data_IF_891134038741
#
_entry.id   IF_891134038741
#
_cell.length_a   1.000
_cell.length_b   1.000
_cell.length_c   1.000
_cell.angle_alpha   90.00
_cell.angle_beta   90.00
_cell.angle_gamma   90.00
#
_symmetry.space_group_name_H-M   'P 1'
#
loop_
_entity.id
_entity.type
_entity.pdbx_description
1 polymer ?
#
# COMPACT_ATOMS: atom_id res chain seq x y z
N UNK A 1 -3.12 -9.02 -9.43
CA UNK A 1 -2.14 -8.52 -8.60
C UNK A 1 -0.66 -9.11 -8.45
N UNK A 2 -0.12 -9.09 -9.52
CA UNK A 2 1.23 -10.03 -9.70
C UNK A 2 2.76 -9.30 -9.44
N UNK A 3 2.74 -8.74 -8.56
CA UNK A 3 3.89 -8.31 -8.04
C UNK A 3 4.64 -9.03 -7.57
N UNK A 4 5.05 -10.31 -7.44
CA UNK A 4 5.52 -11.46 -7.15
C UNK A 4 7.38 -10.35 -6.77
N UNK A 5 7.35 -9.74 -5.82
CA UNK A 5 9.20 -9.99 -5.11
C UNK A 5 9.11 -11.36 -4.90
N UNK A 6 10.30 -12.06 -5.61
CA UNK A 6 10.80 -13.54 -5.33
C UNK A 6 12.03 -12.77 -4.01
N UNK A 7 11.54 -13.52 -3.22
CA UNK A 7 12.84 -13.02 -2.24
C UNK A 7 14.21 -13.65 -2.84
N UNK A 8 15.12 -12.30 -3.27
CA UNK A 8 16.38 -12.67 -3.37
C UNK A 8 17.23 -12.98 -2.21
N UNK A 9 17.97 -14.65 -2.62
CA UNK A 9 18.51 -15.15 -1.72
C UNK A 9 19.13 -13.82 -0.63
N UNK A 10 18.90 -14.12 0.39
CA UNK A 10 19.13 -13.05 1.87
C UNK A 10 19.52 -12.06 1.41
N UNK A 11 18.53 -11.16 0.73
CA UNK A 11 19.17 -9.58 0.50
C UNK A 11 19.36 -9.23 2.02
N UNK A 12 19.91 -8.22 1.54
CA UNK A 12 20.41 -6.58 2.80
C UNK A 12 19.67 -6.41 3.24
N UNK A 13 18.09 -6.10 3.01
CA UNK A 13 17.33 -5.62 3.56
C UNK A 13 16.73 -6.34 4.58
N UNK A 14 16.91 -7.96 4.11
CA UNK A 14 16.40 -9.23 5.18
C UNK A 14 17.26 -9.24 6.25
N UNK A 15 18.10 -8.99 5.88
CA UNK A 15 19.34 -9.36 6.89
C UNK A 15 19.36 -8.25 8.04
N UNK A 16 19.39 -6.87 7.37
CA UNK A 16 19.08 -5.67 8.39
C UNK A 16 17.96 -5.93 9.33
N UNK A 17 16.85 -6.16 8.78
CA UNK A 17 15.45 -6.50 9.33
C UNK A 17 15.63 -7.81 10.55
N UNK A 18 16.56 -8.77 10.34
CA UNK A 18 16.63 -9.49 11.18
C UNK A 18 17.78 -8.94 12.29
N UNK A 19 18.30 -8.06 11.69
CA UNK A 19 19.82 -7.53 13.02
C UNK A 19 19.11 -6.33 13.37
N UNK A 20 17.94 -5.92 12.78
CA UNK A 20 17.37 -4.56 13.94
C UNK A 20 16.08 -5.72 15.00
N UNK A 21 15.53 -6.59 14.24
CA UNK A 21 14.79 -6.97 15.64
C UNK A 21 15.70 -7.80 16.48
N UNK A 22 16.71 -8.85 16.18
CA UNK A 22 17.77 -9.05 17.69
C UNK A 22 18.15 -7.85 18.27
N UNK A 23 18.54 -6.85 17.74
CA UNK A 23 18.88 -5.38 18.76
C UNK A 23 18.08 -5.55 19.51
N UNK A 24 17.12 -5.01 19.01
CA UNK A 24 15.38 -4.17 20.06
C UNK A 24 15.09 -5.69 21.08
N UNK A 25 15.27 -6.97 20.65
CA UNK A 25 14.67 -8.04 21.36
C UNK A 25 15.83 -8.21 22.79
N UNK A 26 17.01 -7.54 22.40
CA UNK A 26 18.05 -7.14 23.22
C UNK A 26 17.77 -6.32 24.18
N UNK A 27 17.34 -5.62 23.72
CA UNK A 27 16.86 -4.43 24.77
C UNK A 27 17.55 -2.66 23.88
N UNK A 28 17.79 -3.06 22.43
CA UNK A 28 18.43 -2.15 21.96
C UNK A 28 17.40 -1.38 21.83
N UNK A 29 17.28 -0.11 21.03
CA UNK A 29 16.77 1.43 20.54
C UNK A 29 16.67 1.62 19.35
N UNK A 30 15.41 1.66 18.87
CA UNK A 30 14.85 2.45 17.29
C UNK A 30 16.30 2.87 16.83
N UNK A 31 16.86 3.19 15.34
CA UNK A 31 17.88 3.79 15.29
C UNK A 31 16.88 5.27 14.80
N UNK A 32 17.91 6.35 14.87
CA UNK A 32 17.56 7.49 14.95
C UNK A 32 18.30 8.18 14.21
N UNK A 33 17.69 8.92 12.42
CA UNK A 33 18.29 9.06 11.77
C UNK A 33 17.99 10.91 11.37
N UNK A 34 19.02 11.43 10.54
CA UNK A 34 18.75 12.49 10.36
C UNK A 34 17.32 13.04 9.69
N UNK A 35 16.50 13.94 9.90
CA UNK A 35 15.10 14.25 8.70
C UNK A 35 15.88 14.78 7.27
N UNK A 36 15.10 14.56 6.57
CA UNK A 36 15.66 15.29 5.35
C UNK A 36 13.89 16.61 4.91
N UNK A 37 12.93 16.51 6.17
CA UNK A 37 12.11 17.14 6.12
C UNK A 37 11.48 17.94 7.21
N UNK A 38 10.89 19.05 7.62
CA UNK A 38 10.74 19.51 8.86
C UNK A 38 9.53 18.58 8.98
N UNK A 39 9.74 18.13 10.47
CA UNK A 39 9.19 17.41 11.87
C UNK A 39 8.77 18.35 12.68
N UNK A 40 7.85 17.48 13.77
CA UNK A 40 6.54 18.01 14.74
C UNK A 40 7.75 17.97 15.42
N UNK A 41 8.07 18.70 16.60
CA UNK A 41 8.73 19.07 17.66
C UNK A 41 8.89 17.75 18.38
N UNK A 42 10.13 17.32 18.61
CA UNK A 42 10.80 16.12 19.14
C UNK A 42 9.63 14.64 18.38
N UNK A 43 10.06 14.73 17.32
CA UNK A 43 9.38 13.74 16.87
C UNK A 43 10.65 13.31 15.72
N UNK A 44 11.27 11.81 15.97
CA UNK A 44 11.86 10.99 15.41
C UNK A 44 11.87 10.31 14.28
N UNK A 45 12.99 10.38 13.39
CA UNK A 45 12.92 9.68 12.06
C UNK A 45 13.51 8.60 12.58
N UNK A 46 13.19 7.28 12.25
CA UNK A 46 13.87 5.76 12.33
C UNK A 46 14.68 5.35 11.35
N UNK A 47 13.72 5.75 10.05
CA UNK A 47 13.62 4.97 8.67
C UNK A 47 13.55 5.73 7.19
N UNK A 48 14.06 5.64 6.44
CA UNK A 48 13.73 6.87 5.18
C UNK A 48 13.83 5.35 4.24
N UNK A 49 12.79 5.05 3.55
CA UNK A 49 12.46 3.78 2.41
C UNK A 49 12.17 4.10 1.47
N UNK A 50 12.61 3.09 0.27
CA UNK A 50 11.64 3.13 -0.79
C UNK A 50 10.25 1.85 -0.81
N UNK A 51 9.53 1.95 -1.48
CA UNK A 51 8.29 0.99 -1.02
C UNK A 51 7.21 1.28 -2.71
N UNK A 52 6.69 0.13 -2.99
CA UNK A 52 5.33 0.30 -3.59
C UNK A 52 4.13 0.33 -3.22
N UNK A 53 3.22 1.53 -3.25
CA UNK A 53 1.91 1.29 -2.33
C UNK A 53 0.62 0.83 -3.50
N UNK A 54 -0.07 0.38 -3.05
CA UNK A 54 -1.75 0.81 -3.32
C UNK A 54 -2.59 1.06 -2.14
N UNK A 55 -4.02 1.54 -3.05
CA UNK A 55 -4.78 1.60 -2.02
C UNK A 55 -6.28 0.82 -2.37
N UNK A 56 -7.39 0.48 -2.05
CA UNK A 56 -8.23 -0.50 -1.71
C UNK A 56 -9.18 1.03 -1.89
N UNK A 57 -9.30 1.55 -3.14
CA UNK A 57 -11.14 2.41 -3.16
C UNK A 57 -11.44 2.41 -4.82
N UNK A 58 -13.06 2.45 -4.78
CA UNK A 58 -13.89 2.73 -6.30
C UNK A 58 -12.80 3.84 -6.56
N UNK A 59 -13.37 3.87 -8.25
CA UNK A 59 -13.04 5.29 -8.98
C UNK A 59 -13.91 6.03 -9.13
N UNK A 60 -14.21 7.54 -8.91
CA UNK A 60 -15.12 8.52 -9.13
C UNK A 60 -15.00 8.45 -10.52
N UNK A 61 -16.18 7.46 -11.01
CA UNK A 61 -16.60 7.45 -12.99
C UNK A 61 -17.49 8.09 -12.92
N UNK A 62 -18.02 9.33 -13.54
CA UNK A 62 -18.79 9.82 -14.15
C UNK A 62 -19.26 8.99 -15.36
N UNK A 63 -20.72 8.02 -15.90
CA UNK A 63 -20.83 7.75 -16.82
C UNK A 63 -21.66 8.79 -17.64
N UNK A 64 -20.77 9.02 -18.25
CA UNK A 64 -21.23 9.81 -19.71
C UNK A 64 -21.90 8.78 -20.91
N UNK A 65 -23.38 9.13 -21.34
CA UNK A 65 -24.16 8.57 -22.24
C UNK A 65 -23.62 8.75 -23.38
N UNK A 66 -22.73 7.87 -24.60
CA UNK A 66 -23.09 7.85 -25.65
C UNK A 66 -24.03 8.51 -26.35
N UNK A 67 -23.97 9.99 -26.61
CA UNK A 67 -25.36 10.44 -28.06
C UNK A 67 -24.54 9.88 -29.36
N UNK A 68 -25.64 9.00 -29.82
CA UNK A 68 -25.74 8.16 -30.92
C UNK A 68 -26.59 9.42 -31.98
N UNK A 69 -26.09 9.85 -32.60
CA UNK A 69 -26.93 11.00 -33.47
C UNK A 69 -27.22 9.26 -34.93
N UNK A 70 -28.49 9.53 -34.89
CA UNK A 70 -29.14 8.30 -35.94
C UNK A 70 -28.58 9.67 -37.06
N UNK A 71 -28.33 9.05 -38.18
CA UNK A 71 -28.43 9.68 -39.86
C UNK A 71 -29.14 8.49 -40.46
N UNK A 72 -30.11 8.71 -40.87
CA UNK A 72 -30.67 7.25 -41.58
C UNK A 72 -32.03 7.00 -41.70
N UNK A 73 -32.67 6.44 -42.85
CA UNK A 73 -34.01 6.47 -42.86
C UNK A 73 -34.51 5.15 -42.08
N UNK A 74 -35.86 4.77 -41.57
CA UNK A 74 -36.14 4.20 -40.65
C UNK A 74 -35.70 2.66 -40.58
N UNK A 75 -35.15 1.58 -41.21
CA UNK A 75 -34.62 0.70 -41.51
C UNK A 75 -33.30 0.63 -40.49
N UNK A 76 -32.32 1.74 -40.69
CA UNK A 76 -31.03 1.96 -40.16
C UNK A 76 -31.27 2.62 -38.50
N UNK A 77 -32.67 3.45 -38.23
CA UNK A 77 -32.92 3.25 -36.83
C UNK A 77 -33.03 1.64 -36.46
N UNK A 78 -33.41 0.85 -36.63
CA UNK A 78 -33.74 -0.61 -35.85
C UNK A 78 -32.29 -1.14 -35.56
N UNK A 79 -31.36 -0.57 -36.84
CA UNK A 79 -30.25 -1.22 -36.49
C UNK A 79 -28.98 -0.46 -35.69
N UNK A 80 -29.29 0.70 -35.70
CA UNK A 80 -28.25 1.80 -34.84
C UNK A 80 -28.84 1.72 -33.29
N UNK A 81 -30.30 1.27 -33.20
CA UNK A 81 -30.83 1.33 -31.80
C UNK A 81 -30.43 0.17 -31.09
N UNK A 82 -29.92 -0.97 -31.69
CA UNK A 82 -29.65 -2.06 -31.12
C UNK A 82 -28.34 -2.02 -30.51
N UNK A 83 -27.47 -1.66 -32.02
CA UNK A 83 -25.96 -1.36 -31.30
C UNK A 83 -25.66 0.00 -30.51
N UNK A 84 -26.63 0.67 -30.33
CA UNK A 84 -26.29 1.81 -29.21
C UNK A 84 -26.81 1.04 -27.92
N UNK A 85 -27.84 0.12 -27.81
CA UNK A 85 -27.94 -0.28 -26.74
C UNK A 85 -27.03 -1.30 -26.42
N UNK A 86 -26.53 -2.06 -26.86
CA UNK A 86 -25.32 -3.10 -26.79
C UNK A 86 -23.82 -2.06 -26.33
N UNK A 87 -23.82 -1.02 -26.60
CA UNK A 87 -22.57 -0.06 -26.76
C UNK A 87 -22.63 0.75 -25.05
N UNK A 88 -23.79 1.15 -25.29
CA UNK A 88 -24.25 1.84 -23.61
C UNK A 88 -24.10 0.45 -22.63
N UNK A 89 -24.63 -0.45 -22.72
CA UNK A 89 -24.60 -1.58 -21.66
C UNK A 89 -23.10 -1.87 -21.48
N UNK A 90 -22.58 -1.87 -22.18
CA UNK A 90 -20.62 -2.46 -22.37
C UNK A 90 -20.52 -1.08 -21.36
N UNK A 91 -20.57 0.37 -21.77
CA UNK A 91 -19.44 1.35 -21.07
C UNK A 91 -20.69 1.38 -19.75
N UNK A 92 -21.87 0.92 -19.66
CA UNK A 92 -22.13 1.45 -18.02
C UNK A 92 -21.53 -0.13 -17.29
N UNK A 93 -21.35 -1.45 -17.74
CA UNK A 93 -20.55 -2.23 -16.98
C UNK A 93 -19.45 -1.97 -17.08
N UNK A 94 -18.69 -1.51 -17.85
CA UNK A 94 -16.84 -0.60 -17.61
C UNK A 94 -17.24 0.21 -16.61
N UNK A 95 -17.83 1.02 -16.70
CA UNK A 95 -17.74 2.32 -15.60
C UNK A 95 -18.47 1.49 -13.97
N UNK A 96 -19.00 0.90 -14.14
CA UNK A 96 -19.48 0.13 -12.51
C UNK A 96 -18.42 -1.06 -12.85
N UNK A 97 -17.50 -1.65 -13.04
CA UNK A 97 -16.57 -2.36 -13.01
C UNK A 97 -14.97 -1.25 -12.06
N UNK A 98 -15.21 -0.43 -13.10
CA UNK A 98 -14.12 0.89 -12.67
C UNK A 98 -14.58 1.23 -11.44
N UNK A 99 -15.83 2.10 -10.96
CA UNK A 99 -16.11 1.98 -9.53
C UNK A 99 -16.22 1.11 -8.76
N UNK A 100 -16.18 -0.28 -8.85
CA UNK A 100 -16.09 -0.77 -7.82
C UNK A 100 -14.67 -0.81 -6.79
N UNK A 101 -14.97 -0.84 -5.87
CA UNK A 101 -13.69 -0.72 -4.70
C UNK A 101 -12.69 -1.91 -5.12
N UNK A 102 -11.19 -1.86 -5.37
CA UNK A 102 -10.37 -2.71 -5.87
C UNK A 102 -9.07 -2.02 -5.41
N UNK A 103 -8.28 -2.88 -5.38
CA UNK A 103 -6.58 -2.04 -5.16
C UNK A 103 -6.16 -1.76 -6.34
N UNK A 104 -5.63 -0.49 -6.08
CA UNK A 104 -5.34 0.74 -6.94
C UNK A 104 -3.83 1.10 -6.79
N UNK A 105 -3.31 0.95 -7.61
CA UNK A 105 -1.75 1.22 -7.39
C UNK A 105 -2.01 2.79 -7.17
N UNK A 106 -0.67 2.90 -6.35
CA UNK A 106 -0.10 4.10 -5.90
C UNK A 106 1.20 4.51 -7.52
N UNK A 107 1.88 3.37 -7.30
CA UNK A 107 3.28 3.19 -8.06
C UNK A 107 4.53 3.67 -7.08
N UNK A 108 5.85 3.72 -7.21
CA UNK A 108 6.44 3.98 -6.24
C UNK A 108 6.52 5.19 -5.26
N UNK A 109 6.68 4.82 -4.14
CA UNK A 109 6.83 5.69 -2.48
C UNK A 109 8.09 6.12 -2.62
N UNK A 110 8.32 7.02 -1.74
CA UNK A 110 9.26 7.22 -0.62
C UNK A 110 8.99 7.37 0.85
N UNK A 111 9.09 6.75 1.92
CA UNK A 111 8.32 6.29 3.35
C UNK A 111 9.42 6.58 4.33
N UNK A 112 9.38 7.68 4.89
CA UNK A 112 9.71 8.45 6.03
C UNK A 112 9.02 7.90 7.51
N UNK A 113 9.72 6.74 8.34
CA UNK A 113 9.10 5.76 9.38
C UNK A 113 9.61 7.02 10.74
N UNK A 114 8.61 7.86 11.17
CA UNK A 114 9.00 8.16 12.59
C UNK A 114 8.04 7.48 13.55
N UNK A 115 8.72 8.16 14.65
CA UNK A 115 7.61 7.62 16.20
C UNK A 115 6.30 8.13 16.24
N UNK A 116 5.60 8.40 15.46
CA UNK A 116 4.68 8.94 15.39
C UNK A 116 3.77 8.69 14.20
N UNK A 117 4.34 8.40 13.33
CA UNK A 117 3.40 8.25 11.74
C UNK A 117 4.38 7.81 10.82
N UNK A 118 3.83 7.55 9.37
CA UNK A 118 4.72 6.98 8.50
C UNK A 118 4.33 8.51 7.70
N UNK A 119 5.42 9.24 6.73
CA UNK A 119 5.45 10.41 5.91
C UNK A 119 5.38 9.67 4.65
N UNK A 120 4.53 9.44 3.45
CA UNK A 120 4.53 9.25 2.32
C UNK A 120 4.47 10.52 1.26
N UNK A 121 5.94 10.28 0.07
CA UNK A 121 6.16 11.19 -0.92
C UNK A 121 5.43 10.36 -1.78
N UNK A 122 4.13 10.89 -2.78
CA UNK A 122 3.60 10.34 -3.46
C UNK A 122 3.45 11.92 -4.54
N UNK A 123 3.48 11.48 -6.12
CA UNK A 123 2.90 13.06 -7.08
C UNK A 123 3.79 14.29 -6.33
N UNK A 124 4.74 14.00 -5.81
CA UNK A 124 4.94 15.58 -5.17
C UNK A 124 4.70 16.52 -4.17
N UNK A 125 3.66 15.33 -3.03
CA UNK A 125 3.32 15.64 -2.12
C UNK A 125 3.82 14.89 -0.65
N UNK A 126 3.60 15.50 0.36
CA UNK A 126 3.75 14.42 1.57
C UNK A 126 2.46 14.05 1.96
N UNK A 127 2.02 13.03 2.13
CA UNK A 127 0.97 12.81 3.07
C UNK A 127 1.28 12.25 4.32
N UNK A 128 0.43 12.17 5.64
CA UNK A 128 0.92 11.55 6.76
C UNK A 128 0.00 10.23 7.07
N UNK A 129 0.46 9.24 7.93
CA UNK A 129 -0.53 7.93 7.79
C UNK A 129 0.00 7.96 9.43
N UNK A 130 -1.19 8.52 10.38
CA UNK A 130 -0.79 8.99 11.73
C UNK A 130 -0.72 7.34 12.53
N UNK A 131 0.21 6.82 13.17
CA UNK A 131 0.32 5.57 13.53
C UNK A 131 -1.10 5.61 14.88
N UNK A 132 -1.66 6.24 15.39
CA UNK A 132 -3.00 6.50 16.54
C UNK A 132 -4.36 5.96 15.51
N UNK A 133 -4.47 6.04 13.80
CA UNK A 133 -5.18 5.83 13.34
C UNK A 133 -5.62 4.51 12.75
N UNK A 134 -4.22 3.95 12.73
CA UNK A 134 -4.18 2.47 12.23
C UNK A 134 -5.35 1.45 13.33
N UNK A 135 -6.04 0.70 12.56
CA UNK A 135 -6.27 -0.35 13.37
C UNK A 135 -5.90 -1.84 13.20
N UNK A 136 -5.20 -1.94 12.45
CA UNK A 136 -4.35 -3.71 12.46
C UNK A 136 -3.31 -3.24 11.09
N UNK A 137 -2.23 -3.78 11.50
CA UNK A 137 -1.39 -4.20 10.07
C UNK A 137 -1.15 -5.70 10.02
N UNK A 138 -1.04 -6.06 8.68
CA UNK A 138 -1.02 -7.61 8.62
C UNK A 138 0.69 -7.22 7.82
N UNK A 139 1.40 -7.72 8.36
CA UNK A 139 2.71 -8.45 7.65
C UNK A 139 2.63 -9.46 6.85
N UNK A 140 3.17 -9.41 5.41
CA UNK A 140 3.56 -10.68 4.90
C UNK A 140 4.81 -11.17 4.54
N UNK A 141 5.61 -11.08 5.06
CA UNK A 141 6.89 -10.75 4.98
C UNK A 141 7.70 -12.03 3.84
N UNK A 142 6.78 -12.95 4.05
CA UNK A 142 7.58 -13.85 2.40
C UNK A 142 7.45 -13.56 1.49
N UNK A 143 6.40 -12.54 0.77
CA UNK A 143 6.23 -11.48 -0.43
C UNK A 143 6.81 -10.23 -0.13
N UNK A 144 6.65 -9.78 1.39
CA UNK A 144 7.39 -8.06 1.25
C UNK A 144 6.37 -7.00 1.30
N UNK A 145 5.61 -7.65 1.89
CA UNK A 145 4.59 -7.24 2.04
C UNK A 145 3.29 -6.47 3.58
N UNK A 146 3.01 -5.27 3.52
CA UNK A 146 2.43 -4.79 4.04
C UNK A 146 1.63 -3.94 4.35
N UNK A 147 0.11 -4.53 4.96
CA UNK A 147 -1.22 -4.44 4.64
C UNK A 147 -1.87 -3.10 6.07
N UNK A 148 -2.33 -2.10 6.03
CA UNK A 148 -2.91 -1.78 6.75
C UNK A 148 -4.29 -1.32 6.58
N UNK A 149 -4.79 -1.32 7.74
CA UNK A 149 -6.33 -0.80 7.83
C UNK A 149 -6.73 0.83 9.09
N UNK A 150 -7.49 1.14 8.47
CA UNK A 150 -8.15 2.14 9.30
C UNK A 150 -8.99 2.64 9.72
N UNK A 151 -9.67 3.11 10.84
CA UNK A 151 -11.05 3.71 11.24
C UNK A 151 -12.23 3.87 9.79
N UNK A 152 -11.79 5.11 9.29
CA UNK A 152 -12.35 6.02 8.53
C UNK A 152 -12.09 6.08 7.09
N UNK A 153 -10.59 5.74 6.70
CA UNK A 153 -9.88 5.33 5.34
C UNK A 153 -10.17 3.98 4.72
N UNK A 154 -9.76 4.32 3.80
CA UNK A 154 -9.55 3.01 2.23
C UNK A 154 -8.00 1.93 3.13
N UNK A 155 -8.15 0.72 2.81
CA UNK A 155 -7.31 0.25 3.41
C UNK A 155 -6.17 0.51 2.24
N UNK A 156 -4.37 0.19 2.96
CA UNK A 156 -3.44 0.92 2.16
C UNK A 156 -2.52 -0.47 2.22
N UNK A 157 -1.92 -0.74 1.20
CA UNK A 157 -0.87 -1.85 1.23
C UNK A 157 0.59 -1.44 0.53
N UNK A 158 1.55 -1.63 1.23
CA UNK A 158 2.83 -1.31 1.04
C UNK A 158 3.65 -2.97 0.58
N UNK A 159 4.83 -2.36 -0.56
CA UNK A 159 5.41 -3.44 -0.77
C UNK A 159 6.94 -3.67 -1.16
N UNK A 160 7.70 -4.15 -0.54
CA UNK A 160 8.58 -3.88 -1.54
C UNK A 160 10.08 -4.71 -0.71
N UNK A 161 11.53 -4.92 -1.31
CA UNK A 161 11.79 -5.45 -0.22
C UNK A 161 12.52 -5.52 1.44
N UNK A 162 12.18 -3.99 1.34
CA UNK A 162 12.65 -3.20 2.68
C UNK A 162 11.28 -3.86 3.31
N UNK A 163 10.27 -4.31 3.22
CA UNK A 163 8.56 -4.43 4.19
C UNK A 163 8.89 -5.21 5.60
N UNK A 164 10.33 -5.99 5.55
CA UNK A 164 10.31 -6.94 7.10
C UNK A 164 10.98 -5.71 8.08
N UNK A 165 11.99 -4.81 7.56
CA UNK A 165 12.39 -4.02 8.10
C UNK A 165 11.62 -2.62 8.76
N UNK A 166 10.92 -2.60 7.77
CA UNK A 166 9.67 -1.80 8.04
C UNK A 166 8.36 -2.56 9.16
N UNK A 167 8.61 -3.03 9.37
CA UNK A 167 7.47 -3.99 10.12
C UNK A 167 7.97 -4.38 11.38
N UNK A 168 9.67 -4.74 11.79
CA UNK A 168 9.73 -4.33 12.74
C UNK A 168 9.91 -3.10 13.45
N UNK A 169 9.83 -2.26 12.98
CA UNK A 169 9.81 -0.69 13.33
C UNK A 169 8.34 -0.46 13.24
N UNK A 170 7.75 -0.28 13.12
CA UNK A 170 5.98 -0.30 13.11
C UNK A 170 5.81 -1.02 14.25
N UNK A 171 5.68 -2.41 14.01
CA UNK A 171 5.65 -3.43 15.49
C UNK A 171 6.13 -2.91 16.69
N UNK A 172 7.39 -2.49 16.47
CA UNK A 172 8.44 -2.25 17.71
C UNK A 172 7.62 -0.69 18.52
N UNK A 173 7.10 0.13 17.34
CA UNK A 173 6.51 1.42 17.92
C UNK A 173 4.57 1.36 18.54
N UNK A 174 3.79 0.50 17.91
CA UNK A 174 3.05 0.09 18.21
C UNK A 174 2.38 -0.99 18.58
N UNK A 175 3.20 -1.75 19.40
CA UNK A 175 2.90 -3.33 20.19
C UNK A 175 4.11 -3.50 20.96
N UNK A 176 5.39 -2.68 21.48
CA UNK A 176 6.06 -2.85 22.22
C UNK A 176 7.15 -4.25 21.91
N UNK A 177 7.85 -4.98 22.95
CA UNK A 177 8.75 -5.95 23.06
C UNK A 177 7.89 -7.05 22.71
N UNK A 178 6.30 -7.39 22.83
CA UNK A 178 5.43 -8.08 21.96
C UNK A 178 4.99 -8.11 20.55
N UNK A 179 5.42 -7.19 20.06
CA UNK A 179 5.46 -7.36 18.43
C UNK A 179 6.85 -7.25 17.93
N UNK A 180 7.85 -7.24 18.29
CA UNK A 180 9.18 -7.56 17.94
C UNK A 180 9.25 -8.94 18.45
N UNK A 181 8.71 -9.93 18.97
CA UNK A 181 8.77 -11.25 19.28
C UNK A 181 8.32 -11.81 18.34
N UNK A 182 7.00 -11.29 17.99
CA UNK A 182 5.99 -12.29 16.98
C UNK A 182 6.68 -11.65 15.54
N UNK A 183 7.40 -10.55 15.52
CA UNK A 183 8.43 -10.58 14.21
C UNK A 183 9.48 -11.07 14.19
N UNK A 184 10.12 -11.19 15.17
CA UNK A 184 11.67 -12.16 15.15
C UNK A 184 11.28 -13.35 14.85
N UNK A 185 10.47 -13.94 15.55
CA UNK A 185 9.94 -15.48 14.90
C UNK A 185 9.45 -15.59 13.77
N UNK A 186 8.85 -14.95 12.89
CA UNK A 186 8.67 -14.74 11.74
C UNK A 186 9.51 -14.42 10.76
N UNK A 187 10.82 -13.82 11.05
CA UNK A 187 11.87 -14.01 10.19
C UNK A 187 12.55 -14.37 10.69
N UNK A 188 12.75 -15.90 11.62
CA UNK A 188 13.58 -17.11 11.85
C UNK A 188 12.75 -17.95 10.79
N UNK A 189 11.79 -18.32 10.64
CA UNK A 189 10.93 -19.38 9.67
C UNK A 189 11.52 -19.44 8.63
N UNK A 190 12.70 -20.30 8.05
CA UNK A 190 13.00 -20.69 7.09
C UNK A 190 11.90 -20.74 5.89
N UNK A 191 12.06 -20.09 5.35
CA UNK A 191 10.46 -19.92 4.17
C UNK A 191 11.29 -20.78 2.61
N UNK A 192 10.58 -22.06 2.63
CA UNK A 192 11.36 -22.59 1.49
C UNK A 192 12.09 -23.70 1.57
N UNK A 193 11.14 -24.70 1.35
CA UNK A 193 11.52 -26.21 1.08
C UNK A 193 10.20 -26.73 0.13
#
# INVERSE_FOLDING_TARGET
MDATWSRGDGGSEWTAATDLAGHIAAGGELPSIPSPVLMDAGEVLHADLPAQGWRFHGADVTYVAPHVVAIGGPLMFGLTAAGSAIARRRARHEAEALAAPQWRPLGALRILVTDRRLLVWHKGAWASVWFSVIREIRPDLAVGRLDMTFEDDPPYCLAGPWMPYLTVIVTTLLAGDRGVRAVEDALAVPHGA
#
